data_IF_571577741371
#
_entry.id   IF_571577741371
#
_cell.length_a   1.000
_cell.length_b   1.000
_cell.length_c   1.000
_cell.angle_alpha   90.00
_cell.angle_beta   90.00
_cell.angle_gamma   90.00
#
_symmetry.space_group_name_H-M   'P 1'
#
loop_
_entity.id
_entity.type
_entity.pdbx_description
1 polymer ?
#
# COMPACT_ATOMS: atom_id res chain seq x y z
N UNK A 1 -21.63 -11.01 8.65
CA UNK A 1 -20.44 -10.51 8.54
C UNK A 1 -19.67 -10.26 7.28
N UNK A 2 -19.32 -9.42 6.56
CA UNK A 2 -18.72 -9.39 5.27
C UNK A 2 -17.59 -9.98 5.09
N UNK A 3 -16.73 -10.95 5.07
CA UNK A 3 -15.60 -11.69 4.75
C UNK A 3 -14.46 -10.85 4.78
N UNK A 4 -14.26 -9.64 3.75
CA UNK A 4 -14.19 -8.52 3.27
C UNK A 4 -13.13 -7.77 4.57
N UNK A 5 -14.03 -7.61 5.40
CA UNK A 5 -13.83 -6.83 6.42
C UNK A 5 -13.28 -7.35 7.89
N UNK A 6 -13.01 -8.58 7.80
CA UNK A 6 -13.08 -9.72 8.77
C UNK A 6 -11.41 -9.88 8.56
N UNK A 7 -11.10 -10.26 7.32
CA UNK A 7 -9.45 -10.10 7.41
C UNK A 7 -8.79 -9.42 7.19
N UNK A 8 -7.63 -10.22 7.85
CA UNK A 8 -6.49 -9.13 8.31
C UNK A 8 -5.42 -9.09 6.90
N UNK A 9 -4.84 -7.70 6.39
CA UNK A 9 -4.43 -7.79 5.23
C UNK A 9 -2.71 -8.20 5.29
N UNK A 10 -2.27 -9.09 6.68
CA UNK A 10 -1.30 -9.95 6.55
C UNK A 10 -1.74 -10.74 4.82
N UNK A 11 -0.09 -11.28 4.42
CA UNK A 11 -0.22 -12.29 2.90
C UNK A 11 -1.05 -13.34 2.86
N UNK A 12 -1.17 -14.17 3.78
CA UNK A 12 -2.46 -15.18 3.61
C UNK A 12 -3.19 -14.62 4.05
N UNK A 13 -4.24 -13.25 4.54
CA UNK A 13 -5.21 -12.84 4.27
C UNK A 13 -5.61 -11.84 2.81
N UNK A 14 -4.43 -11.37 2.47
CA UNK A 14 -4.88 -10.77 1.31
C UNK A 14 -4.74 -11.92 -0.16
N UNK A 15 -4.12 -13.37 -0.04
CA UNK A 15 -4.36 -14.36 -1.00
C UNK A 15 -5.51 -14.75 -0.59
N UNK A 16 -6.26 -15.52 0.43
CA UNK A 16 -7.72 -15.69 0.69
C UNK A 16 -8.48 -14.19 -0.05
N UNK A 17 -8.62 -13.03 0.61
CA UNK A 17 -9.25 -12.23 -0.21
C UNK A 17 -9.00 -12.42 -1.91
N UNK A 18 -8.31 -12.84 -2.49
CA UNK A 18 -8.12 -12.79 -3.86
C UNK A 18 -8.73 -13.71 -3.96
N UNK A 19 -8.68 -15.14 -3.79
CA UNK A 19 -9.30 -16.00 -4.17
C UNK A 19 -10.93 -15.72 -3.80
N UNK A 20 -10.91 -15.32 -3.03
CA UNK A 20 -12.33 -14.96 -2.65
C UNK A 20 -13.52 -13.65 -4.07
N UNK A 21 -12.67 -13.09 -4.23
CA UNK A 21 -12.98 -12.08 -5.41
C UNK A 21 -13.01 -12.78 -6.81
N UNK A 22 -12.04 -13.56 -6.77
CA UNK A 22 -11.91 -14.53 -7.97
C UNK A 22 -13.24 -15.97 -8.02
N UNK A 23 -13.45 -16.13 -7.07
CA UNK A 23 -14.75 -17.26 -6.81
C UNK A 23 -15.75 -16.45 -6.89
N UNK A 24 -16.37 -15.28 -7.09
CA UNK A 24 -17.33 -14.39 -7.03
C UNK A 24 -17.99 -13.51 -8.60
N UNK A 25 -16.42 -13.39 -9.04
CA UNK A 25 -16.13 -12.30 -10.18
C UNK A 25 -16.07 -13.46 -11.51
N UNK A 26 -15.24 -14.18 -11.40
CA UNK A 26 -14.72 -14.86 -12.44
C UNK A 26 -13.86 -14.23 -14.00
N UNK A 27 -14.26 -12.65 -13.77
CA UNK A 27 -13.53 -11.83 -14.96
C UNK A 27 -12.58 -10.98 -14.42
N UNK A 28 -12.69 -11.15 -12.98
CA UNK A 28 -11.10 -10.25 -12.20
C UNK A 28 -9.41 -11.14 -13.09
N UNK A 29 -8.98 -9.77 -13.68
CA UNK A 29 -7.24 -10.58 -14.09
C UNK A 29 -6.35 -9.99 -13.08
N UNK A 30 -5.35 -10.56 -12.42
CA UNK A 30 -4.24 -9.67 -11.50
C UNK A 30 -3.48 -10.18 -11.99
N UNK A 31 -2.48 -9.10 -12.01
CA UNK A 31 -0.62 -9.19 -12.46
C UNK A 31 0.18 -8.14 -11.29
N UNK A 32 1.27 -8.44 -11.10
CA UNK A 32 2.05 -8.03 -10.07
C UNK A 32 2.72 -6.77 -11.39
N UNK A 33 2.76 -5.64 -10.85
CA UNK A 33 3.45 -4.58 -11.24
C UNK A 33 5.20 -3.77 -10.14
N UNK A 34 5.15 -4.91 -9.78
CA UNK A 34 6.80 -4.95 -9.11
C UNK A 34 6.41 -5.87 -7.44
N UNK A 35 7.49 -5.22 -6.74
CA UNK A 35 7.75 -5.78 -5.30
C UNK A 35 8.35 -4.85 -4.48
N UNK A 36 7.97 -5.32 -2.58
CA UNK A 36 8.21 -4.50 -1.85
C UNK A 36 9.24 -4.95 -1.89
N UNK A 37 10.13 -3.80 -0.41
CA UNK A 37 11.46 -4.03 -0.17
C UNK A 37 11.79 -5.77 0.32
N UNK A 38 10.61 -6.18 0.82
CA UNK A 38 11.23 -7.60 1.30
C UNK A 38 10.51 -8.51 0.29
N UNK A 39 10.45 -7.97 -1.00
CA UNK A 39 10.08 -9.16 -2.00
C UNK A 39 8.78 -9.41 -1.86
N UNK A 40 7.75 -8.90 -1.50
CA UNK A 40 6.28 -9.39 -1.89
C UNK A 40 5.62 -8.84 -2.82
N UNK A 41 5.27 -9.28 -3.39
CA UNK A 41 4.44 -8.89 -5.20
C UNK A 41 3.68 -7.80 -4.53
N UNK A 42 3.46 -6.63 -5.31
CA UNK A 42 2.87 -5.74 -5.51
C UNK A 42 1.76 -5.82 -6.74
N UNK A 43 0.63 -6.46 -6.17
CA UNK A 43 -0.56 -6.91 -7.11
C UNK A 43 -1.53 -5.75 -7.40
N UNK A 44 -1.75 -5.66 -8.82
CA UNK A 44 -2.91 -5.07 -9.50
C UNK A 44 -4.17 -6.00 -9.84
N UNK A 45 -5.63 -5.57 -9.33
CA UNK A 45 -6.79 -6.15 -10.08
C UNK A 45 -7.56 -5.18 -11.44
N UNK A 46 -7.55 -6.14 -12.24
CA UNK A 46 -8.18 -5.44 -13.73
C UNK A 46 -9.30 -6.12 -13.74
N UNK A 47 -10.67 -5.16 -13.76
CA UNK A 47 -11.98 -5.70 -13.63
C UNK A 47 -12.45 -4.46 -14.59
N UNK A 48 -13.77 -4.78 -15.82
CA UNK A 48 -14.85 -4.09 -16.14
C UNK A 48 -14.47 -3.82 -17.42
N UNK A 49 -14.80 -2.97 -18.35
CA UNK A 49 -14.58 -2.22 -19.53
C UNK A 49 -15.52 -1.69 -19.99
N UNK A 50 -14.77 -0.92 -20.93
CA UNK A 50 -15.14 0.62 -21.68
C UNK A 50 -14.97 1.69 -20.74
N UNK A 51 -15.64 2.66 -20.63
CA UNK A 51 -16.12 4.42 -20.06
C UNK A 51 -14.24 4.58 -19.66
N UNK A 52 -14.83 5.45 -18.19
CA UNK A 52 -13.14 5.53 -17.89
C UNK A 52 -12.57 4.82 -17.55
N UNK A 53 -11.09 4.86 -17.31
CA UNK A 53 -10.12 4.16 -16.67
C UNK A 53 -9.66 4.39 -15.29
N UNK A 54 -10.01 4.02 -13.91
CA UNK A 54 -9.50 4.66 -13.03
C UNK A 54 -8.47 3.63 -12.06
N UNK A 55 -7.81 4.35 -11.09
CA UNK A 55 -6.60 3.10 -10.89
C UNK A 55 -7.38 3.44 -8.88
N UNK A 56 -7.32 2.93 -8.36
CA UNK A 56 -7.74 2.51 -6.83
C UNK A 56 -6.46 2.11 -6.21
N UNK A 57 -6.41 2.67 -4.93
CA UNK A 57 -5.02 2.36 -4.40
C UNK A 57 -5.37 2.52 -3.03
N UNK A 58 -5.07 0.96 -2.09
CA UNK A 58 -4.88 0.91 -1.16
C UNK A 58 -3.50 1.25 -0.32
N UNK A 59 -4.44 1.22 0.97
CA UNK A 59 -2.95 0.83 2.10
C UNK A 59 -1.07 1.19 1.43
N UNK A 60 -1.75 2.37 1.59
CA UNK A 60 -0.04 3.33 1.78
C UNK A 60 0.65 3.60 2.94
N UNK A 61 -0.34 3.53 4.04
CA UNK A 61 0.30 3.37 5.17
C UNK A 61 0.02 2.00 5.81
N UNK A 62 1.05 1.22 6.03
CA UNK A 62 0.75 0.03 7.28
C UNK A 62 -0.42 -0.60 7.62
N UNK A 63 -1.06 0.68 8.41
CA UNK A 63 -1.85 0.31 9.66
C UNK A 63 -3.78 0.75 9.10
N UNK A 64 -3.17 1.36 7.61
CA UNK A 64 -4.74 1.62 6.93
C UNK A 64 -4.99 0.34 6.18
N UNK A 65 -5.74 -0.76 6.80
CA UNK A 65 -6.09 -2.24 6.20
C UNK A 65 -7.57 -1.91 6.11
N UNK A 66 -8.40 -1.14 6.57
CA UNK A 66 -9.86 -1.32 6.14
C UNK A 66 -9.68 -0.07 4.52
N UNK A 67 -8.76 0.32 3.95
CA UNK A 67 -8.78 0.50 3.17
C UNK A 67 -8.92 -0.82 1.82
N UNK A 68 -7.75 -1.54 2.29
CA UNK A 68 -7.39 -2.65 1.30
C UNK A 68 -8.84 -3.52 1.18
N UNK A 69 -9.17 -3.68 2.49
CA UNK A 69 -10.44 -4.50 2.62
C UNK A 69 -11.69 -3.78 1.71
N UNK A 70 -12.01 -2.46 1.73
CA UNK A 70 -12.68 -2.19 1.14
C UNK A 70 -12.92 -2.12 -0.58
N UNK A 71 -11.21 -1.97 -0.85
CA UNK A 71 -11.46 -2.24 -2.59
C UNK A 71 -11.17 -3.68 -2.46
N UNK A 72 -10.85 -4.47 -2.03
CA UNK A 72 -11.29 -6.19 -2.18
C UNK A 72 -13.02 -6.36 -2.27
N UNK A 73 -13.40 -5.64 -1.66
CA UNK A 73 -15.19 -5.69 -1.34
C UNK A 73 -15.64 -4.93 -2.66
N UNK A 74 -15.16 -3.79 -2.80
CA UNK A 74 -15.40 -2.91 -4.27
C UNK A 74 -15.37 -3.97 -5.84
N UNK A 75 -13.80 -4.78 -5.57
CA UNK A 75 -13.60 -5.24 -6.90
C UNK A 75 -13.97 -6.85 -6.98
N UNK A 76 -14.55 -7.25 -5.74
CA UNK A 76 -15.47 -8.78 -5.27
C UNK A 76 -17.29 -8.24 -5.59
N UNK A 77 -17.50 -7.19 -5.90
CA UNK A 77 -18.77 -6.97 -6.07
C UNK A 77 -19.16 -7.61 -7.19
N UNK A 78 -20.41 -8.09 -7.82
CA UNK A 78 -21.24 -8.48 -8.92
C UNK A 78 -21.45 -8.12 -9.99
N UNK A 79 -21.58 -6.45 -10.18
CA UNK A 79 -21.75 -5.84 -11.17
C UNK A 79 -20.82 -4.52 -10.61
N UNK A 80 -19.31 -4.11 -11.56
CA UNK A 80 -19.95 -2.99 -11.34
C UNK A 80 -19.86 -1.92 -12.30
N UNK A 81 -19.90 -0.83 -11.71
CA UNK A 81 -20.38 0.55 -13.00
C UNK A 81 -19.30 0.52 -14.15
N UNK A 82 -20.35 1.03 -14.94
CA UNK A 82 -19.60 0.69 -16.34
C UNK A 82 -18.37 1.69 -16.53
N UNK A 83 -16.96 1.44 -16.57
CA UNK A 83 -15.52 1.53 -16.40
C UNK A 83 -14.83 0.41 -16.96
N UNK A 84 -13.46 0.67 -16.87
CA UNK A 84 -12.55 -0.37 -16.20
C UNK A 84 -11.38 0.25 -15.44
N UNK A 85 -11.78 -0.81 -14.32
CA UNK A 85 -10.71 -0.81 -12.56
C UNK A 85 -9.63 -1.14 -12.20
N UNK A 86 -8.17 -0.74 -12.47
CA UNK A 86 -7.40 -0.89 -12.09
C UNK A 86 -7.86 -0.71 -10.43
N UNK A 87 -7.03 -2.30 -9.27
CA UNK A 87 -7.33 -1.82 -8.37
C UNK A 87 -5.43 -1.96 -7.55
N UNK A 88 -5.21 -1.38 -6.83
CA UNK A 88 -4.09 -2.08 -6.11
C UNK A 88 -4.38 -2.09 -4.46
N UNK A 89 -4.50 -3.25 -3.94
CA UNK A 89 -5.75 -3.23 -2.64
C UNK A 89 -4.83 -2.99 -1.39
N UNK A 90 -2.84 -3.27 -1.53
CA UNK A 90 -2.38 -3.21 -0.37
C UNK A 90 -1.13 -2.35 -1.44
N UNK A 91 -0.72 -1.39 -1.33
CA UNK A 91 0.45 -0.97 -2.20
C UNK A 91 1.83 -1.04 -1.00
N UNK A 92 1.55 -1.39 0.53
CA UNK A 92 2.47 -1.39 1.36
C UNK A 92 2.32 -2.59 2.26
N UNK A 93 2.91 -3.37 1.39
CA UNK A 93 2.19 -5.03 2.22
C UNK A 93 3.39 -5.22 3.19
N UNK A 94 4.38 -5.06 3.40
CA UNK A 94 5.40 -5.06 4.40
C UNK A 94 5.25 -4.28 5.68
N UNK A 95 4.75 -2.71 5.15
CA UNK A 95 4.30 -2.00 6.73
C UNK A 95 3.20 -2.67 6.84
N UNK A 96 2.37 -3.25 6.17
CA UNK A 96 0.83 -4.13 7.34
C UNK A 96 1.13 -5.02 7.62
N UNK A 97 2.66 -5.78 7.10
CA UNK A 97 2.85 -7.11 7.93
C UNK A 97 3.01 -6.75 9.00
N UNK A 98 4.18 -5.75 9.28
CA UNK A 98 4.65 -4.99 10.33
C UNK A 98 3.87 -5.03 11.41
N UNK A 99 2.43 -4.27 10.79
CA UNK A 99 1.75 -3.65 11.77
C UNK A 99 1.28 -4.43 12.78
N UNK A 100 1.02 -5.40 11.73
CA UNK A 100 -0.18 -6.73 12.19
C UNK A 100 0.80 -7.75 12.68
N UNK A 101 1.71 -7.37 13.19
CA UNK A 101 2.63 -7.99 14.75
C UNK A 101 3.80 -9.14 13.66
N UNK A 102 3.81 -9.06 12.20
CA UNK A 102 4.53 -9.74 11.00
C UNK A 102 6.36 -9.43 11.23
N UNK A 103 6.75 -8.73 12.58
CA UNK A 103 8.21 -8.58 12.92
C UNK A 103 8.87 -9.63 12.88
N UNK A 104 10.01 -9.76 12.33
CA UNK A 104 10.86 -11.05 12.14
C UNK A 104 12.14 -10.52 12.25
N UNK A 105 12.69 -11.28 13.67
CA UNK A 105 13.78 -10.84 13.97
C UNK A 105 15.24 -10.98 13.38
N UNK A 106 14.77 -12.57 12.18
CA UNK A 106 15.86 -12.93 11.30
C UNK A 106 15.37 -11.92 9.89
N UNK A 107 15.25 -10.87 9.73
CA UNK A 107 15.10 -10.02 9.08
C UNK A 107 16.13 -9.09 8.85
N UNK A 108 16.70 -8.84 7.30
CA UNK A 108 17.89 -7.74 7.70
C UNK A 108 17.75 -6.64 8.19
N UNK A 109 16.26 -5.90 8.11
CA UNK A 109 16.00 -4.74 8.57
C UNK A 109 15.50 -5.04 10.03
N UNK A 110 15.37 -6.19 10.78
CA UNK A 110 15.13 -5.79 12.03
C UNK A 110 15.35 -5.05 13.04
N UNK A 111 16.69 -5.02 13.37
CA UNK A 111 17.39 -3.72 14.26
C UNK A 111 17.06 -2.93 13.59
N UNK A 112 17.20 -2.35 12.48
CA UNK A 112 16.77 -0.95 11.83
C UNK A 112 15.31 -0.76 12.26
N UNK A 113 14.89 -1.35 12.00
CA UNK A 113 13.46 -1.18 12.36
C UNK A 113 12.84 -0.85 13.88
N UNK A 114 13.81 -1.90 14.75
CA UNK A 114 13.48 -1.29 16.02
C UNK A 114 14.20 0.30 16.74
N UNK A 115 15.32 0.24 15.93
CA UNK A 115 15.63 1.54 16.34
C UNK A 115 14.87 2.79 15.57
N UNK A 116 13.98 2.83 14.73
CA UNK A 116 13.47 3.52 13.97
C UNK A 116 12.00 3.57 15.15
N UNK A 117 11.55 2.58 15.38
CA UNK A 117 10.33 2.85 16.47
C UNK A 117 10.54 2.80 17.49
N UNK A 118 11.76 3.91 18.11
CA UNK A 118 12.10 4.17 18.85
C UNK A 118 12.50 3.43 20.60
N UNK A 119 13.00 1.95 19.60
CA UNK A 119 13.71 0.54 20.15
C UNK A 119 12.34 -0.13 20.90
N UNK A 120 11.32 0.09 20.34
CA UNK A 120 9.88 -0.52 20.66
C UNK A 120 10.13 -1.84 19.41
N UNK A 121 9.12 -3.29 20.31
CA UNK A 121 8.83 -4.15 19.12
C UNK A 121 7.36 -4.37 18.86
N UNK A 122 7.03 -3.33 19.09
CA UNK A 122 5.19 -2.81 18.97
C UNK A 122 5.18 -2.02 17.93
N UNK A 123 4.98 -2.27 17.20
CA UNK A 123 4.50 -1.87 15.23
C UNK A 123 2.92 -1.68 15.22
N UNK A 124 2.54 -1.67 16.27
CA UNK A 124 0.76 -1.04 15.74
C UNK A 124 0.54 0.02 15.58
N UNK A 125 1.41 1.08 15.37
CA UNK A 125 1.27 2.38 15.00
C UNK A 125 2.03 2.68 14.11
N UNK A 126 2.42 1.45 13.10
CA UNK A 126 3.67 1.99 11.60
C UNK A 126 3.14 2.05 11.04
N UNK A 127 3.31 2.91 10.25
CA UNK A 127 2.76 3.83 9.07
C UNK A 127 3.96 3.62 7.38
N UNK A 128 4.78 3.12 8.15
CA UNK A 128 6.35 3.62 6.74
C UNK A 128 5.66 2.15 5.87
N UNK A 129 6.55 2.36 4.91
CA UNK A 129 7.42 0.82 4.39
C UNK A 129 8.01 0.00 5.58
N UNK A 130 9.01 -0.71 5.06
CA UNK A 130 9.69 -2.03 5.87
C UNK A 130 11.02 -1.09 5.93
N UNK A 131 11.43 -0.33 5.37
CA UNK A 131 12.59 0.99 5.49
C UNK A 131 12.41 2.29 6.13
N UNK A 132 11.40 2.23 6.64
CA UNK A 132 10.39 3.25 7.86
C UNK A 132 10.68 4.85 6.47
N UNK A 133 10.02 4.62 5.68
CA UNK A 133 9.65 5.47 4.46
C UNK A 133 8.26 5.46 4.55
N UNK A 134 7.70 6.63 4.51
CA UNK A 134 6.18 7.01 4.33
C UNK A 134 6.14 7.25 2.85
N UNK A 135 5.41 6.48 2.01
CA UNK A 135 5.12 6.41 0.90
C UNK A 135 4.15 7.55 0.16
N UNK A 136 3.12 7.98 1.14
CA UNK A 136 2.98 8.96 0.67
C UNK A 136 3.50 10.41 0.54
N UNK A 137 4.58 10.11 1.24
CA UNK A 137 5.60 11.74 0.67
C UNK A 137 6.68 11.07 -0.03
N UNK A 138 6.79 10.13 -0.68
CA UNK A 138 7.78 9.51 -1.31
C UNK A 138 8.05 9.92 -3.03
N UNK A 139 6.54 10.41 -3.39
CA UNK A 139 6.55 11.22 -4.85
C UNK A 139 7.42 12.32 -5.01
N UNK A 140 7.62 12.65 -6.08
CA UNK A 140 8.07 13.98 -6.53
C UNK A 140 7.07 15.17 -6.31
N UNK A 141 5.89 15.12 -6.55
CA UNK A 141 5.45 16.39 -5.99
C UNK A 141 5.81 16.53 -4.48
N UNK A 142 5.94 17.91 -4.59
CA UNK A 142 5.77 18.35 -3.01
C UNK A 142 7.29 18.15 -2.14
N UNK A 143 7.85 17.19 -2.32
CA UNK A 143 9.14 16.55 -2.24
C UNK A 143 9.86 17.44 -1.23
N UNK A 144 10.88 18.55 -2.11
CA UNK A 144 11.29 19.37 -1.77
C UNK A 144 10.98 20.24 -0.57
N UNK A 145 9.45 20.40 -0.25
CA UNK A 145 8.88 21.68 0.61
C UNK A 145 8.58 20.50 1.83
N UNK A 146 8.46 19.46 1.26
CA UNK A 146 7.72 18.46 2.72
C UNK A 146 9.39 18.45 3.30
N UNK A 147 10.18 18.08 2.72
CA UNK A 147 11.89 18.28 3.32
C UNK A 147 11.95 18.72 4.47
N UNK A 148 11.40 20.42 4.22
CA UNK A 148 11.65 20.99 5.24
C UNK A 148 10.28 21.21 6.52
N UNK A 149 9.53 20.35 6.70
CA UNK A 149 8.57 19.62 7.45
C UNK A 149 9.21 18.55 8.01
N UNK A 150 9.92 17.57 7.55
CA UNK A 150 10.65 16.67 7.81
C UNK A 150 11.63 17.61 9.06
N UNK A 151 12.92 18.47 8.90
CA UNK A 151 13.57 19.03 9.01
C UNK A 151 13.40 19.60 10.26
N UNK A 152 11.80 20.32 10.28
CA UNK A 152 11.36 21.22 11.76
C UNK A 152 10.63 20.18 12.85
N UNK A 153 10.24 18.89 12.52
CA UNK A 153 9.94 17.81 13.20
C UNK A 153 10.91 16.35 13.30
N UNK A 154 12.64 16.84 13.14
CA UNK A 154 13.18 16.22 13.67
C UNK A 154 13.85 15.10 13.15
N UNK A 155 13.02 14.74 12.05
CA UNK A 155 13.31 13.67 11.26
C UNK A 155 14.29 13.37 10.66
N UNK A 156 15.56 12.81 11.03
CA UNK A 156 16.50 12.38 10.30
C UNK A 156 16.57 10.62 9.89
N UNK A 157 16.49 10.15 8.80
CA UNK A 157 16.32 8.79 7.87
C UNK A 157 15.46 8.03 8.42
N UNK A 158 14.98 7.00 8.60
CA UNK A 158 13.79 6.39 8.72
C UNK A 158 13.00 6.36 9.95
N UNK A 159 11.86 6.19 9.47
CA UNK A 159 10.96 6.59 10.96
C UNK A 159 9.58 5.81 10.82
N UNK A 160 8.71 5.49 12.11
CA UNK A 160 7.68 4.84 12.03
C UNK A 160 6.67 5.72 10.55
N UNK A 161 7.00 6.87 10.68
CA UNK A 161 5.96 7.94 9.67
C UNK A 161 6.29 8.94 9.36
N UNK A 162 6.28 9.86 7.83
CA UNK A 162 6.29 10.98 7.59
C UNK A 162 8.06 11.22 7.47
N UNK A 163 8.58 10.30 7.01
CA UNK A 163 9.94 10.23 6.63
C UNK A 163 9.98 9.80 5.34
N UNK A 164 10.52 11.22 4.27
CA UNK A 164 9.74 10.87 3.16
C UNK A 164 10.88 10.31 1.83
N UNK A 165 11.62 9.77 2.75
CA UNK A 165 12.72 8.61 1.95
C UNK A 165 13.97 9.65 1.61
N UNK A 166 15.30 8.77 0.89
CA UNK A 166 16.35 9.93 0.29
C UNK A 166 16.34 10.69 -0.57
N UNK A 167 15.34 10.23 -1.50
CA UNK A 167 15.12 10.90 -2.95
C UNK A 167 13.45 10.40 -2.66
N UNK A 168 12.97 11.47 -4.02
CA UNK A 168 12.00 11.06 -4.73
C UNK A 168 11.91 10.03 -5.32
N UNK A 169 10.69 9.01 -5.27
CA UNK A 169 10.26 7.61 -5.20
C UNK A 169 11.82 6.46 -4.92
N UNK A 170 12.40 7.12 -4.02
CA UNK A 170 13.26 6.00 -3.39
C UNK A 170 13.06 4.37 -3.12
N UNK A 171 11.46 4.34 -2.87
CA UNK A 171 11.02 3.25 -2.71
C UNK A 171 10.28 2.57 -3.57
N UNK A 172 10.67 0.91 -3.58
CA UNK A 172 10.14 0.59 -4.82
C UNK A 172 8.41 0.16 -5.39
N UNK A 173 7.87 0.28 -3.66
CA UNK A 173 6.52 0.37 -3.83
C UNK A 173 5.69 1.61 -4.66
N UNK A 174 6.72 3.14 -4.28
CA UNK A 174 6.38 4.12 -5.15
C UNK A 174 6.82 4.44 -6.81
N UNK A 175 7.85 3.95 -6.96
CA UNK A 175 8.66 3.70 -8.27
C UNK A 175 7.33 2.63 -9.13
N UNK A 176 6.54 1.37 -8.40
CA UNK A 176 5.91 0.80 -9.10
C UNK A 176 4.50 1.12 -9.59
N UNK A 177 4.50 2.08 -8.70
CA UNK A 177 3.13 2.66 -8.30
C UNK A 177 2.60 3.75 -9.88
N UNK A 178 4.25 4.81 -9.66
CA UNK A 178 3.95 5.34 -10.64
C UNK A 178 4.46 4.93 -12.32
N UNK A 179 4.99 4.02 -12.49
CA UNK A 179 5.37 3.12 -13.21
C UNK A 179 3.92 2.16 -14.08
N UNK A 180 3.30 2.26 -12.90
CA UNK A 180 1.99 2.00 -13.81
C UNK A 180 0.62 2.89 -13.89
N UNK A 181 1.61 3.84 -13.31
CA UNK A 181 0.19 5.12 -13.64
C UNK A 181 1.19 5.66 -15.01
N UNK A 182 2.04 5.86 -15.39
CA UNK A 182 2.38 6.18 -16.71
C UNK A 182 2.10 4.65 -17.97
N UNK A 183 2.13 3.89 -17.37
CA UNK A 183 1.28 2.87 -18.16
C UNK A 183 -0.23 2.68 -18.86
N UNK A 184 -0.81 2.91 -17.14
CA UNK A 184 -2.02 2.47 -17.82
C UNK A 184 -2.74 3.92 -18.31
N UNK A 185 -2.03 5.10 -18.21
CA UNK A 185 -2.63 6.56 -17.95
C UNK A 185 -4.14 7.26 -17.72
N UNK A 186 -3.96 6.37 -16.40
CA UNK A 186 -5.78 6.50 -16.02
C UNK A 186 -6.52 8.23 -16.13
N UNK A 187 -7.79 8.04 -16.33
CA UNK A 187 -8.57 9.23 -16.09
C UNK A 187 -8.64 9.49 -14.91
N UNK A 188 -8.63 8.58 -14.08
CA UNK A 188 -8.00 9.36 -12.59
C UNK A 188 -7.30 8.40 -11.84
N UNK A 189 -6.49 8.77 -10.59
CA UNK A 189 -6.10 7.97 -9.93
C UNK A 189 -7.17 8.69 -8.21
N UNK A 190 -7.91 7.44 -7.37
CA UNK A 190 -8.05 7.53 -6.13
C UNK A 190 -7.28 6.62 -5.24
N UNK A 191 -6.79 7.54 -3.93
CA UNK A 191 -5.67 6.76 -3.11
C UNK A 191 -6.82 7.10 -2.35
N UNK A 192 -6.83 5.53 -1.03
CA UNK A 192 -7.92 5.65 -0.20
C UNK A 192 -6.80 5.88 1.29
N UNK A 193 -7.47 6.63 2.19
CA UNK A 193 -6.41 6.59 3.46
C UNK A 193 -7.63 6.81 4.84
N UNK A 194 -7.40 6.37 5.88
CA UNK A 194 -8.19 6.28 6.78
C UNK A 194 -8.15 7.24 8.22
N UNK A 195 -7.39 8.19 7.85
CA UNK A 195 -6.80 9.19 8.97
C UNK A 195 -6.79 10.49 7.82
N UNK A 196 -7.55 10.86 7.97
CA UNK A 196 -7.97 12.28 7.24
C UNK A 196 -8.62 13.33 8.27
N UNK A 197 -8.01 14.06 8.49
CA UNK A 197 -8.16 15.70 9.49
C UNK A 197 -8.59 16.71 8.51
#
# INVERSE_FOLDING_TARGET
MDLFFETQMTRAGRERLRREVDARTGDTTWFSFGRSILGEPLLCARRGQGGPTMLLVGVHHGMEHLTGNLLYTFIGMGALPTGTYYVVPCLNPDGAALELGGWDPASILAERQVRMNGGRRDFSRWQANARGVDLNHNYPAGFAAYREVERSLGIEGGAPTRYSGEYPLSEPETQGLMGLIDILAPDAVLTLHTQGR
#
